data_IF_178145619515
#
_entry.id   IF_178145619515
#
_cell.length_a   1.000
_cell.length_b   1.000
_cell.length_c   1.000
_cell.angle_alpha   90.00
_cell.angle_beta   90.00
_cell.angle_gamma   90.00
#
_symmetry.space_group_name_H-M   'P 1'
#
loop_
_entity.id
_entity.type
_entity.pdbx_description
1 polymer ?
#
# COMPACT_ATOMS: atom_id res chain seq x y z
N UNK A 1 3.00 -11.26 5.70
CA UNK A 1 4.16 -10.91 6.95
C UNK A 1 5.13 -11.70 6.72
N UNK A 2 5.43 -13.37 7.13
CA UNK A 2 6.45 -13.92 7.06
C UNK A 2 7.40 -14.14 6.31
N UNK A 3 6.92 -14.08 4.83
CA UNK A 3 7.60 -14.19 3.47
C UNK A 3 8.76 -13.06 2.98
N UNK A 4 8.54 -11.63 3.81
CA UNK A 4 8.95 -10.39 3.44
C UNK A 4 9.52 -10.29 4.18
N UNK A 5 11.45 -10.28 4.65
CA UNK A 5 12.61 -9.79 5.00
C UNK A 5 11.76 -10.67 6.73
N UNK A 6 10.98 -11.00 7.14
CA UNK A 6 10.74 -10.96 8.74
C UNK A 6 11.35 -10.07 9.87
N UNK A 7 10.98 -9.11 9.07
CA UNK A 7 11.49 -7.70 9.83
C UNK A 7 12.72 -7.56 10.65
N UNK A 8 13.69 -7.84 8.86
CA UNK A 8 15.22 -7.45 8.77
C UNK A 8 15.56 -9.32 9.62
N UNK A 9 14.92 -10.02 9.66
CA UNK A 9 15.67 -11.34 10.65
C UNK A 9 17.10 -11.83 9.58
N UNK A 10 16.91 -11.48 8.58
CA UNK A 10 18.19 -11.75 7.49
C UNK A 10 19.25 -10.81 8.54
N UNK A 11 19.57 -9.66 8.16
CA UNK A 11 20.02 -8.51 8.80
C UNK A 11 20.63 -8.93 11.03
N UNK A 12 19.59 -8.96 11.96
CA UNK A 12 20.34 -9.60 12.94
C UNK A 12 21.04 -10.97 13.16
N UNK A 13 20.56 -11.85 11.86
CA UNK A 13 21.62 -13.16 11.89
C UNK A 13 22.54 -12.55 11.40
N UNK A 14 22.74 -11.91 10.67
CA UNK A 14 24.61 -11.40 10.38
C UNK A 14 24.99 -10.92 11.23
N UNK A 15 24.11 -10.31 12.14
CA UNK A 15 24.75 -8.69 13.34
C UNK A 15 24.18 -9.58 14.57
N UNK A 16 24.31 -10.38 15.25
CA UNK A 16 24.01 -11.05 16.11
C UNK A 16 24.53 -9.78 17.47
N UNK A 17 25.52 -9.44 17.25
CA UNK A 17 26.22 -8.14 18.57
C UNK A 17 25.39 -6.98 18.62
N UNK A 18 24.77 -6.48 17.34
CA UNK A 18 23.81 -5.84 17.28
C UNK A 18 22.89 -5.36 18.76
N UNK A 19 22.91 -3.91 19.11
CA UNK A 19 22.36 -3.94 20.99
C UNK A 19 21.46 -2.78 20.42
N UNK A 20 21.10 -2.57 18.88
CA UNK A 20 19.71 -1.69 18.22
C UNK A 20 18.39 -2.53 17.73
N UNK A 21 17.39 -2.29 18.08
CA UNK A 21 16.26 -2.76 17.22
C UNK A 21 16.15 -2.41 16.04
N UNK A 22 16.34 -2.80 15.06
CA UNK A 22 16.33 -2.36 13.46
C UNK A 22 15.21 -2.91 13.19
N UNK A 23 14.00 -1.47 12.22
CA UNK A 23 12.71 -2.08 12.00
C UNK A 23 12.71 -1.08 10.27
N UNK A 24 11.63 -1.32 9.62
CA UNK A 24 11.78 -0.95 8.13
C UNK A 24 10.81 -0.11 7.99
N UNK A 25 9.93 0.23 9.05
CA UNK A 25 8.79 1.34 9.37
C UNK A 25 7.80 0.95 7.85
N UNK A 26 7.30 -0.20 7.92
CA UNK A 26 6.54 -0.52 7.02
C UNK A 26 4.86 -0.50 7.95
N UNK A 27 4.96 -0.64 8.90
CA UNK A 27 3.53 -0.55 10.00
C UNK A 27 3.15 0.84 9.97
N UNK A 28 4.22 1.93 10.04
CA UNK A 28 3.80 3.13 9.85
C UNK A 28 3.77 3.58 8.53
N UNK A 29 4.44 3.31 7.64
CA UNK A 29 3.84 3.40 6.06
C UNK A 29 2.34 3.18 6.08
N UNK A 30 1.97 1.83 6.41
CA UNK A 30 0.83 1.44 6.29
C UNK A 30 -0.29 2.27 7.08
N UNK A 31 0.01 2.37 8.32
CA UNK A 31 -1.14 4.07 8.93
C UNK A 31 -1.08 5.17 8.42
N UNK A 32 -0.45 5.42 7.59
CA UNK A 32 -0.42 6.72 7.28
C UNK A 32 -0.83 6.61 5.73
N UNK A 33 -0.76 5.58 5.02
CA UNK A 33 -1.63 5.07 4.10
C UNK A 33 -2.94 4.73 4.07
N UNK A 34 -3.83 4.36 4.96
CA UNK A 34 -5.02 4.38 5.65
C UNK A 34 -5.16 5.32 5.98
N UNK A 35 -5.09 5.99 6.85
CA UNK A 35 -5.32 7.64 6.76
C UNK A 35 -5.21 8.46 5.60
N UNK A 36 -4.92 8.12 4.74
CA UNK A 36 -5.15 8.94 3.21
C UNK A 36 -6.37 8.21 2.65
N UNK A 37 -7.09 7.47 3.04
CA UNK A 37 -8.16 6.68 1.84
C UNK A 37 -9.38 7.91 2.72
N UNK A 38 -10.00 8.09 1.57
CA UNK A 38 -11.17 9.46 1.96
C UNK A 38 -12.48 8.57 2.96
N UNK A 39 -13.02 8.92 3.71
CA UNK A 39 -13.90 8.35 4.90
C UNK A 39 -14.85 8.07 3.71
N UNK A 40 -15.30 6.43 4.65
CA UNK A 40 -16.71 5.92 3.78
C UNK A 40 -16.40 5.31 2.39
N UNK A 41 -15.36 5.38 1.88
CA UNK A 41 -14.74 4.32 0.92
C UNK A 41 -15.41 2.83 1.10
N UNK A 42 -15.85 2.49 0.48
CA UNK A 42 -16.23 0.91 0.52
C UNK A 42 -15.55 -0.47 -0.16
N UNK A 43 -14.68 0.26 -0.77
CA UNK A 43 -13.94 -0.34 -2.20
C UNK A 43 -12.22 0.64 -2.61
N UNK A 44 -11.26 -0.45 -2.79
CA UNK A 44 -10.06 -0.10 -3.45
C UNK A 44 -9.71 -0.99 -4.48
N UNK A 45 -9.20 -0.43 -5.60
CA UNK A 45 -8.14 -1.02 -6.88
C UNK A 45 -6.87 -1.51 -6.15
N UNK A 46 -6.24 -2.24 -5.76
CA UNK A 46 -4.76 -2.61 -5.49
C UNK A 46 -4.02 -2.71 -6.98
N UNK A 47 -3.05 -1.32 -7.47
CA UNK A 47 -1.99 -1.98 -8.38
C UNK A 47 -0.52 -1.57 -8.27
N UNK A 48 0.13 -2.19 -8.86
CA UNK A 48 1.40 -2.01 -9.34
C UNK A 48 1.76 -3.45 -8.31
N UNK A 49 3.14 -3.67 -7.88
CA UNK A 49 3.62 -5.08 -7.25
C UNK A 49 3.47 -5.00 -6.18
N UNK A 50 3.09 -6.01 -5.47
CA UNK A 50 2.41 -6.59 -3.94
C UNK A 50 3.68 -6.65 -3.16
N UNK A 51 4.49 -5.48 -2.63
CA UNK A 51 5.09 -5.73 -1.51
C UNK A 51 4.81 -5.56 -0.06
N UNK A 52 5.54 -5.51 1.21
CA UNK A 52 4.84 -5.92 2.31
C UNK A 52 4.16 -4.96 2.67
N UNK A 53 4.22 -3.65 2.51
CA UNK A 53 3.28 -2.66 2.41
C UNK A 53 1.73 -3.05 1.60
N UNK A 54 1.78 -3.21 0.78
CA UNK A 54 1.00 -3.79 -0.25
C UNK A 54 -0.12 -5.01 0.33
N UNK A 55 0.48 -6.09 0.87
CA UNK A 55 0.01 -6.96 1.64
C UNK A 55 -1.03 -6.39 3.02
N UNK A 56 -0.34 -5.53 3.39
CA UNK A 56 -0.32 -5.44 4.84
C UNK A 56 -1.29 -4.45 4.63
N UNK A 57 -1.77 -3.40 4.01
CA UNK A 57 -2.72 -2.38 3.55
C UNK A 57 -4.02 -3.36 3.54
N UNK A 58 -3.65 -4.39 2.24
CA UNK A 58 -4.68 -4.89 1.64
C UNK A 58 -5.74 -5.98 2.89
N UNK A 59 -4.50 -6.07 3.86
CA UNK A 59 -5.08 -6.88 4.95
C UNK A 59 -5.65 -6.56 5.76
N UNK A 60 -5.40 -5.15 6.16
CA UNK A 60 -6.24 -4.11 7.05
C UNK A 60 -6.87 -3.44 6.54
N UNK A 61 -7.35 -3.40 5.50
CA UNK A 61 -8.48 -2.60 4.46
C UNK A 61 -9.72 -4.05 4.59
N UNK A 62 -9.45 -5.22 4.71
CA UNK A 62 -10.17 -6.37 4.51
C UNK A 62 -10.46 -6.63 6.25
N UNK A 63 -9.80 -6.19 7.30
CA UNK A 63 -10.46 -6.47 8.49
C UNK A 63 -10.86 -4.58 9.11
N UNK A 64 -11.46 -3.68 8.10
CA UNK A 64 -11.92 -2.55 8.54
C UNK A 64 -13.29 -2.92 7.16
N UNK A 65 -13.77 -4.04 6.46
CA UNK A 65 -14.59 -4.16 5.91
C UNK A 65 -14.39 -3.94 4.75
N UNK A 66 -13.73 -2.74 4.08
CA UNK A 66 -12.89 -2.45 2.72
C UNK A 66 -13.29 -3.68 1.62
N UNK A 67 -13.64 -3.29 0.83
CA UNK A 67 -13.57 -4.31 -0.29
C UNK A 67 -11.99 -4.31 -0.78
N UNK A 68 -11.05 -5.02 -0.91
CA UNK A 68 -10.04 -4.76 -1.91
C UNK A 68 -10.19 -5.58 -3.22
N UNK A 69 -10.10 -4.47 -4.31
CA UNK A 69 -10.12 -5.72 -5.87
C UNK A 69 -8.39 -5.24 -6.49
N UNK A 70 -8.56 -6.77 -7.14
CA UNK A 70 -7.07 -7.10 -7.89
C UNK A 70 -7.80 -7.44 -9.09
N UNK A 71 -7.36 -7.14 -10.34
CA UNK A 71 -7.31 -7.55 -11.71
C UNK A 71 -6.79 -8.30 -12.00
N UNK A 72 -5.58 -8.96 -11.64
CA UNK A 72 -5.43 -10.25 -12.39
C UNK A 72 -5.09 -11.47 -11.04
N UNK A 73 -5.41 -12.47 -11.98
CA UNK A 73 -5.75 -14.08 -10.69
C UNK A 73 -4.07 -14.26 -9.75
N UNK A 74 -2.95 -13.70 -10.57
CA UNK A 74 -1.56 -14.29 -10.44
C UNK A 74 -1.61 -13.36 -8.98
N UNK A 75 -2.45 -11.93 -8.90
CA UNK A 75 -2.08 -11.24 -8.50
C UNK A 75 -3.19 -11.56 -6.90
N UNK A 76 -4.27 -11.85 -7.05
CA UNK A 76 -5.31 -12.43 -6.21
C UNK A 76 -4.97 -13.74 -5.87
N UNK A 77 -4.29 -14.63 -6.34
CA UNK A 77 -3.93 -15.63 -5.63
C UNK A 77 -2.75 -15.29 -4.52
N UNK A 78 -1.24 -14.88 -4.88
CA UNK A 78 -0.69 -14.37 -3.96
C UNK A 78 -1.24 -13.61 -2.90
N UNK A 79 -1.96 -12.49 -3.04
CA UNK A 79 -3.04 -12.24 -1.19
C UNK A 79 -3.47 -13.02 -0.89
N UNK A 80 -4.38 -13.70 -1.01
CA UNK A 80 -5.17 -14.49 -0.65
C UNK A 80 -4.28 -15.60 0.06
N UNK A 81 -3.17 -15.93 -0.73
CA UNK A 81 -2.10 -17.12 0.25
C UNK A 81 -1.44 -16.27 1.54
N UNK A 82 -1.36 -14.85 1.32
CA UNK A 82 -1.11 -13.65 2.21
C UNK A 82 -1.83 -14.00 3.56
N UNK A 83 -2.92 -13.36 3.14
CA UNK A 83 -4.28 -13.27 4.01
C UNK A 83 -5.26 -14.15 4.74
N UNK A 84 -4.93 -15.36 4.18
CA UNK A 84 -5.35 -16.50 4.39
C UNK A 84 -7.35 -16.05 4.49
N UNK A 85 -7.76 -16.81 5.48
CA UNK A 85 -8.96 -16.73 6.07
C UNK A 85 -9.52 -15.43 6.94
N UNK A 86 -8.10 -14.35 6.61
CA UNK A 86 -8.19 -13.06 7.39
C UNK A 86 -8.85 -12.31 6.33
N UNK A 87 -8.97 -12.45 5.30
CA UNK A 87 -9.71 -11.59 4.07
C UNK A 87 -11.57 -11.48 4.62
N UNK A 88 -11.81 -12.56 5.23
CA UNK A 88 -13.33 -12.73 5.18
C UNK A 88 -13.71 -12.21 4.14
N UNK A 89 -13.75 -12.53 2.80
CA UNK A 89 -14.14 -12.44 1.55
C UNK A 89 -14.11 -11.17 0.71
N UNK A 90 -14.06 -10.31 1.59
CA UNK A 90 -13.31 -8.77 1.37
C UNK A 90 -12.38 -8.49 0.09
N UNK A 91 -11.85 -9.60 -0.13
CA UNK A 91 -10.62 -9.54 -1.08
C UNK A 91 -11.29 -10.18 -2.80
N UNK A 92 -11.18 -9.23 -3.37
CA UNK A 92 -12.02 -9.83 -5.05
C UNK A 92 -10.86 -9.84 -6.03
N UNK A 93 -11.64 -10.54 -7.27
CA UNK A 93 -11.30 -10.57 -8.98
C UNK A 93 -11.80 -9.80 -9.46
N UNK A 94 -11.58 -8.71 -10.49
CA UNK A 94 -12.27 -7.66 -11.37
C UNK A 94 -11.85 -7.71 -12.34
N UNK A 95 -12.47 -7.74 -13.43
CA UNK A 95 -12.03 -7.63 -14.90
C UNK A 95 -12.25 -5.93 -15.29
N UNK A 96 -12.73 -5.21 -14.51
CA UNK A 96 -13.21 -3.96 -14.85
C UNK A 96 -12.80 -2.95 -13.87
N UNK A 97 -11.43 -1.85 -14.18
CA UNK A 97 -11.21 -0.90 -13.74
C UNK A 97 -11.99 -0.05 -13.51
N UNK A 98 -13.33 0.01 -14.08
CA UNK A 98 -14.37 0.67 -13.72
C UNK A 98 -15.53 1.49 -12.25
N UNK A 99 -15.25 0.52 -11.41
CA UNK A 99 -15.47 -0.14 -10.50
C UNK A 99 -14.88 1.05 -9.63
N UNK A 100 -13.94 1.14 -9.32
CA UNK A 100 -13.07 1.84 -8.11
C UNK A 100 -12.79 2.85 -8.42
N UNK A 101 -13.26 4.47 -7.31
CA UNK A 101 -13.11 5.62 -7.53
C UNK A 101 -11.60 5.68 -6.80
N UNK A 102 -11.04 4.54 -5.30
CA UNK A 102 -10.02 4.98 -5.37
C UNK A 102 -8.78 3.79 -5.15
N UNK A 103 -7.61 4.26 -6.02
CA UNK A 103 -6.50 3.35 -6.74
C UNK A 103 -5.38 3.10 -5.36
N UNK A 104 -5.08 2.35 -5.24
CA UNK A 104 -3.74 2.28 -4.00
C UNK A 104 -2.43 1.44 -5.28
N UNK A 105 -1.70 2.42 -5.15
CA UNK A 105 -0.77 2.16 -6.42
C UNK A 105 0.60 2.08 -6.25
N UNK A 106 1.51 1.01 -6.34
CA UNK A 106 3.07 1.09 -6.35
C UNK A 106 3.60 1.07 -7.00
N UNK A 107 4.89 0.89 -7.31
CA UNK A 107 5.90 0.64 -8.59
C UNK A 107 5.40 -0.43 -9.38
N UNK A 108 5.75 -0.24 -10.87
CA UNK A 108 4.90 -1.23 -11.85
C UNK A 108 3.58 -0.95 -12.56
N UNK A 109 3.28 -0.07 -12.23
CA UNK A 109 1.82 0.81 -12.50
C UNK A 109 2.56 1.24 -13.69
N UNK A 110 1.45 0.56 -14.95
CA UNK A 110 2.06 1.06 -16.33
C UNK A 110 0.77 2.31 -16.65
N UNK A 111 1.06 2.64 -17.77
CA UNK A 111 0.76 4.14 -18.38
C UNK A 111 -0.95 3.66 -18.77
N UNK A 112 -0.79 2.81 -19.43
CA UNK A 112 -1.69 1.71 -20.06
C UNK A 112 -2.93 1.45 -18.89
N UNK A 113 -2.49 1.08 -17.76
CA UNK A 113 -3.49 0.96 -16.68
C UNK A 113 -3.64 2.62 -15.98
N UNK A 114 -3.09 3.27 -16.14
CA UNK A 114 -3.44 4.55 -16.14
C UNK A 114 -4.50 5.19 -16.59
N UNK A 115 -4.28 4.97 -17.39
CA UNK A 115 -5.45 5.27 -18.96
C UNK A 115 -6.73 4.45 -19.18
N UNK A 116 -6.92 3.38 -18.00
CA UNK A 116 -7.79 2.87 -18.33
C UNK A 116 -8.93 3.59 -16.60
N UNK A 117 -8.34 3.74 -15.83
CA UNK A 117 -9.37 4.94 -14.70
C UNK A 117 -9.99 5.38 -15.36
N UNK A 118 -11.07 5.34 -14.57
CA UNK A 118 -12.52 6.36 -14.67
C UNK A 118 -12.07 8.26 -14.41
N UNK A 119 -12.61 8.96 -14.83
CA UNK A 119 -13.05 10.22 -14.46
C UNK A 119 -12.77 10.46 -12.89
N UNK A 120 -12.23 11.24 -12.50
CA UNK A 120 -12.38 11.47 -11.04
C UNK A 120 -11.77 10.42 -10.18
N UNK A 121 -11.07 9.00 -10.80
CA UNK A 121 -10.23 8.14 -9.93
C UNK A 121 -9.18 9.07 -8.71
N UNK A 122 -9.04 8.65 -7.53
CA UNK A 122 -8.02 9.27 -7.03
C UNK A 122 -6.75 7.95 -7.02
N UNK A 123 -5.74 8.44 -7.43
CA UNK A 123 -4.60 7.57 -7.11
C UNK A 123 -3.87 8.22 -6.30
N UNK A 124 -3.66 6.87 -4.81
CA UNK A 124 -3.19 7.10 -3.35
C UNK A 124 -1.47 6.17 -3.27
N UNK A 125 -0.24 6.55 -3.54
CA UNK A 125 0.56 5.85 -4.04
C UNK A 125 0.93 5.08 -2.63
N UNK A 126 1.47 3.92 -2.35
CA UNK A 126 1.88 3.37 -1.65
C UNK A 126 3.54 3.57 -1.78
N UNK A 127 4.25 3.44 -2.79
CA UNK A 127 5.88 3.33 -3.67
C UNK A 127 6.38 4.94 -3.09
N UNK A 128 7.92 5.15 -2.61
CA UNK A 128 8.20 6.26 -2.24
C UNK A 128 8.33 6.92 -3.27
N UNK A 129 8.36 6.86 -4.32
CA UNK A 129 7.89 8.15 -5.26
C UNK A 129 6.82 7.65 -5.68
N UNK A 130 6.16 8.99 -5.82
CA UNK A 130 4.60 8.59 -6.50
C UNK A 130 4.90 8.54 -7.86
N UNK A 131 3.38 8.06 -8.62
CA UNK A 131 3.39 7.81 -10.27
C UNK A 131 3.53 9.35 -11.06
N UNK A 132 3.55 9.12 -11.94
CA UNK A 132 3.65 10.05 -13.06
C UNK A 132 2.12 9.92 -13.40
N UNK A 133 1.74 11.56 -12.93
CA UNK A 133 0.41 12.17 -14.08
C UNK A 133 0.01 12.36 -15.22
N UNK A 134 -0.56 11.08 -15.35
CA UNK A 134 -1.36 10.88 -16.84
C UNK A 134 -2.52 11.75 -17.18
N UNK A 135 -3.12 11.34 -16.52
CA UNK A 135 -4.74 11.82 -16.86
C UNK A 135 -4.90 13.35 -15.93
N UNK A 136 -5.50 13.88 -16.55
CA UNK A 136 -5.70 15.83 -16.20
C UNK A 136 -6.93 15.67 -15.73
N UNK A 137 -7.80 14.65 -15.78
CA UNK A 137 -9.21 14.66 -15.07
C UNK A 137 -8.91 13.52 -13.91
N UNK A 138 -8.18 13.02 -13.45
CA UNK A 138 -8.24 12.19 -11.70
C UNK A 138 -7.34 13.03 -11.04
N UNK A 139 -7.24 12.55 -9.69
CA UNK A 139 -6.57 13.29 -8.67
C UNK A 139 -5.56 12.42 -8.35
N UNK A 140 -4.35 13.05 -7.97
CA UNK A 140 -3.06 12.00 -7.63
C UNK A 140 -3.13 12.83 -6.36
N UNK A 141 -2.90 11.78 -5.38
CA UNK A 141 -1.80 12.26 -3.93
C UNK A 141 -0.05 11.80 -4.20
N UNK A 142 0.02 12.44 -3.48
CA UNK A 142 1.69 12.43 -3.68
C UNK A 142 1.96 11.18 -2.58
N UNK A 143 3.43 10.65 -2.17
CA UNK A 143 3.63 9.50 -1.11
C UNK A 143 3.17 9.92 -0.13
N UNK A 144 1.97 9.02 0.68
CA UNK A 144 1.87 9.72 2.24
C UNK A 144 3.08 9.95 3.16
N UNK A 145 2.92 10.84 3.51
CA UNK A 145 4.24 11.36 4.73
C UNK A 145 3.58 12.19 5.60
N UNK A 146 4.43 12.10 6.41
CA UNK A 146 3.49 12.61 8.29
C UNK A 146 4.77 14.26 8.06
N UNK A 147 3.67 15.24 8.71
CA UNK A 147 4.54 16.07 8.92
C UNK A 147 4.94 16.35 10.61
N UNK A 148 6.07 16.25 10.90
CA UNK A 148 7.10 16.49 12.00
C UNK A 148 6.03 17.73 13.14
N UNK A 149 6.02 16.77 14.37
CA UNK A 149 5.13 17.64 15.26
C UNK A 149 5.51 19.07 15.60
N UNK A 150 5.76 20.05 15.45
CA UNK A 150 7.09 21.20 16.12
C UNK A 150 7.25 21.01 17.53
N UNK A 151 6.98 20.11 17.98
CA UNK A 151 7.42 20.02 19.54
C UNK A 151 8.54 18.90 19.40
N UNK A 152 8.83 18.20 18.56
CA UNK A 152 9.98 17.36 17.77
C UNK A 152 11.35 17.87 17.48
N UNK A 153 12.59 17.94 18.59
CA UNK A 153 13.73 18.52 18.15
C UNK A 153 14.87 17.95 17.78
N UNK A 154 15.75 18.51 16.95
CA UNK A 154 17.05 17.90 16.54
C UNK A 154 16.48 15.85 15.40
N UNK A 155 15.41 16.84 15.00
CA UNK A 155 14.77 15.91 13.26
C UNK A 155 15.91 16.26 12.20
N UNK A 156 17.02 16.99 12.15
CA UNK A 156 17.86 17.14 10.97
C UNK A 156 19.22 16.94 11.28
N UNK A 157 19.07 16.42 12.84
CA UNK A 157 20.27 15.74 13.06
C UNK A 157 20.51 14.23 13.33
N UNK A 158 21.16 13.35 11.99
CA UNK A 158 21.93 12.14 12.12
C UNK A 158 22.72 11.65 13.26
N UNK A 159 22.14 10.83 14.41
CA UNK A 159 23.78 10.24 15.30
C UNK A 159 23.39 9.06 14.90
#
# INVERSE_FOLDING_TARGET
>A
GEELNRYGEVYVKKHPRLKVKLVDGSSLAVAVLLNSIPKGTTQVLLRGNLTKVALAVAFALCQKGIQVTVLREDEYEKLDKSLGTKSEGKLVTSKSYSSCKVWLVGDGLTEEEQRKANKGTLFIPFSQLPPKKLRKDCFYHTTPAMQTPTALENVDSCE
#
